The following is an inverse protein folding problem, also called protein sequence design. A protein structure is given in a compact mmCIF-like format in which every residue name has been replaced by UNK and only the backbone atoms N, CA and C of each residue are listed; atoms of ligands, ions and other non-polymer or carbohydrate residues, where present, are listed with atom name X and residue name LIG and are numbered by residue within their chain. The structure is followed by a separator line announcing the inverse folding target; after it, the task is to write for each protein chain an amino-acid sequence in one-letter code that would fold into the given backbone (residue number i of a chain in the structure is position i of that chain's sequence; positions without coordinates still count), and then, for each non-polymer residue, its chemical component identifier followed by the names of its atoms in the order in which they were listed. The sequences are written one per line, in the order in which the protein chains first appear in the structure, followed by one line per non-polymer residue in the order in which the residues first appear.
data_IF_551064553742
#
_entry.id   IF_551064553742
#
_cell.length_a   1.000
_cell.length_b   1.000
_cell.length_c   1.000
_cell.angle_alpha   90.00
_cell.angle_beta   90.00
_cell.angle_gamma   90.00
#
_symmetry.space_group_name_H-M   'P 1'
#
loop_
_entity.id
_entity.type
_entity.pdbx_description
1 polymer ?
#
# COMPACT_ATOMS: atom_id res chain seq x y z
N UNK A 1 12.33 -8.21 -5.79
CA UNK A 1 11.80 -8.43 -4.59
C UNK A 1 10.04 -7.70 -5.55
N UNK A 2 9.27 -8.64 -4.34
CA UNK A 2 7.63 -8.15 -4.93
C UNK A 2 7.14 -7.53 -4.04
N UNK A 3 5.90 -6.44 -3.60
CA UNK A 3 4.89 -6.36 -2.70
C UNK A 3 3.44 -7.07 -3.08
N UNK A 4 2.70 -7.94 -2.06
CA UNK A 4 1.71 -8.40 -2.25
C UNK A 4 0.67 -7.35 -1.77
N UNK A 5 -0.40 -6.64 -2.46
CA UNK A 5 -1.18 -5.81 -1.93
C UNK A 5 -2.70 -6.67 -2.04
N UNK A 6 -3.02 -7.04 -0.34
CA UNK A 6 -4.03 -7.52 -0.36
C UNK A 6 -5.26 -6.47 0.48
N UNK A 7 -5.92 -6.34 -0.19
CA UNK A 7 -7.25 -5.68 -0.27
C UNK A 7 -9.02 -6.49 0.48
N UNK A 8 -9.29 -6.00 1.46
CA UNK A 8 -10.54 -6.79 2.04
C UNK A 8 -11.47 -5.94 2.06
N UNK A 9 -12.47 -5.95 1.30
CA UNK A 9 -14.15 -5.85 2.30
C UNK A 9 -14.39 -6.61 3.19
N UNK A 10 -14.82 -5.88 4.08
CA UNK A 10 -15.48 -6.28 5.66
C UNK A 10 -16.60 -6.09 5.52
N UNK A 11 -17.62 -6.73 6.51
CA UNK A 11 -18.71 -6.14 6.96
C UNK A 11 -19.26 -5.31 7.61
N UNK A 12 -19.48 -3.93 7.35
CA UNK A 12 -19.81 -3.04 8.46
C UNK A 12 -19.87 -3.20 9.90
N UNK A 13 -19.21 -2.34 10.82
CA UNK A 13 -19.10 -2.60 12.36
C UNK A 13 -18.24 -3.70 13.03
N UNK A 14 -17.26 -4.28 11.96
CA UNK A 14 -16.44 -5.69 12.23
C UNK A 14 -15.32 -5.25 12.33
N UNK A 15 -14.64 -4.02 12.05
CA UNK A 15 -13.05 -3.39 12.15
C UNK A 15 -12.05 -4.15 13.25
N UNK A 16 -12.69 -3.97 14.36
CA UNK A 16 -11.96 -4.12 15.82
C UNK A 16 -11.97 -5.64 15.70
N UNK A 17 -13.19 -6.56 15.69
CA UNK A 17 -13.08 -8.42 15.53
C UNK A 17 -11.70 -8.55 14.84
N UNK A 18 -12.20 -7.87 13.44
CA UNK A 18 -10.76 -8.02 12.67
C UNK A 18 -9.73 -8.06 12.72
N UNK A 19 -9.17 -6.63 13.41
CA UNK A 19 -8.17 -6.56 14.50
C UNK A 19 -7.46 -7.14 15.50
N UNK A 20 -8.48 -7.56 15.85
CA UNK A 20 -8.24 -8.37 17.13
C UNK A 20 -7.60 -9.99 16.68
N UNK A 21 -8.21 -10.55 16.06
CA UNK A 21 -8.11 -11.91 15.67
C UNK A 21 -7.02 -11.48 14.79
N UNK A 22 -6.25 -11.09 13.83
CA UNK A 22 -5.19 -10.94 13.05
C UNK A 22 -4.27 -10.05 14.00
N UNK A 23 -4.24 -9.42 14.59
CA UNK A 23 -3.11 -8.77 15.73
C UNK A 23 -2.82 -10.00 17.04
N UNK A 24 -3.67 -10.64 17.30
CA UNK A 24 -2.57 -11.67 18.09
C UNK A 24 -2.29 -13.21 17.22
N UNK A 25 -2.23 -12.89 16.09
CA UNK A 25 -1.53 -13.15 15.23
C UNK A 25 -0.23 -12.94 14.16
N UNK A 26 -0.09 -11.82 14.49
CA UNK A 26 0.65 -10.76 13.56
C UNK A 26 2.11 -11.03 14.05
N UNK A 27 2.60 -10.92 15.27
CA UNK A 27 4.00 -11.41 15.97
C UNK A 27 4.53 -12.59 15.18
N UNK A 28 3.81 -13.85 15.11
CA UNK A 28 3.98 -15.19 14.75
C UNK A 28 4.31 -15.24 13.00
N UNK A 29 3.30 -14.56 12.19
CA UNK A 29 3.33 -14.37 11.15
C UNK A 29 4.60 -13.24 10.42
N UNK A 30 4.72 -12.76 11.19
CA UNK A 30 6.13 -11.60 10.80
C UNK A 30 7.46 -12.01 11.12
N UNK A 31 7.28 -13.70 11.78
CA UNK A 31 8.65 -14.53 11.67
C UNK A 31 8.92 -15.29 10.14
N UNK A 32 8.19 -15.20 9.15
CA UNK A 32 7.79 -15.44 8.24
C UNK A 32 7.81 -14.51 7.02
N UNK A 33 7.30 -13.50 7.01
CA UNK A 33 7.86 -12.22 5.95
C UNK A 33 7.16 -11.32 6.65
N UNK A 34 7.87 -10.12 5.45
CA UNK A 34 8.04 -8.60 6.11
C UNK A 34 6.60 -7.98 6.27
N UNK A 35 6.13 -7.30 6.34
CA UNK A 35 5.11 -6.51 6.46
C UNK A 35 5.39 -5.06 6.22
N UNK A 36 5.10 -4.22 5.44
CA UNK A 36 5.39 -3.03 4.97
C UNK A 36 4.04 -1.99 5.89
N UNK A 37 3.34 -2.52 5.66
CA UNK A 37 2.01 -1.62 6.72
C UNK A 37 0.39 -2.28 6.64
N UNK A 38 -0.18 -2.48 7.60
CA UNK A 38 -1.81 -2.41 7.88
C UNK A 38 -2.67 -1.52 7.75
N UNK A 39 -3.41 -1.29 7.36
CA UNK A 39 -4.23 -0.22 7.16
C UNK A 39 -5.77 -0.78 7.10
N UNK A 40 -6.72 0.13 7.32
CA UNK A 40 -7.99 0.62 7.20
C UNK A 40 -8.35 2.05 5.92
N UNK A 41 -9.10 2.27 5.32
CA UNK A 41 -10.10 3.31 5.00
C UNK A 41 -11.03 4.14 6.40
N UNK A 42 -10.35 5.32 6.26
CA UNK A 42 -11.27 6.67 6.73
C UNK A 42 -12.14 7.12 5.86
N UNK A 43 -11.30 7.44 4.89
CA UNK A 43 -12.28 7.92 3.21
C UNK A 43 -12.16 7.72 2.09
N UNK A 44 -13.08 7.23 1.39
CA UNK A 44 -13.38 6.52 0.94
C UNK A 44 -13.93 5.05 0.40
N UNK A 45 -13.56 4.02 -0.18
CA UNK A 45 -14.73 3.36 -0.03
C UNK A 45 -14.15 2.67 1.19
N UNK A 46 -15.06 2.56 2.69
CA UNK A 46 -15.30 2.21 3.95
C UNK A 46 -15.30 0.76 4.62
N UNK A 47 -15.15 0.33 5.33
CA UNK A 47 -15.27 -1.21 5.63
C UNK A 47 -14.07 -1.91 4.84
N UNK A 48 -12.85 -1.24 4.66
CA UNK A 48 -11.63 -1.85 3.57
C UNK A 48 -10.40 -1.72 4.15
N UNK A 49 -9.69 -2.93 4.29
CA UNK A 49 -8.56 -3.12 4.90
C UNK A 49 -7.55 -3.66 3.73
N UNK A 50 -6.32 -2.95 4.18
CA UNK A 50 -5.37 -3.10 3.16
C UNK A 50 -4.44 -3.91 3.90
N UNK A 51 -3.28 -4.67 3.38
CA UNK A 51 -1.94 -5.37 4.25
C UNK A 51 -1.29 -5.43 2.85
N UNK A 52 0.05 -4.69 3.02
CA UNK A 52 1.03 -4.55 1.97
C UNK A 52 2.20 -6.13 2.63
N UNK A 53 2.48 -6.71 2.36
CA UNK A 53 3.51 -7.77 2.48
C UNK A 53 5.00 -7.92 1.33
N UNK A 54 6.21 -8.35 2.20
CA UNK A 54 7.05 -8.11 1.14
C UNK A 54 7.74 -9.58 0.78
N UNK A 55 7.84 -9.78 -0.07
CA UNK A 55 8.70 -11.22 -0.78
C UNK A 55 9.37 -11.14 -1.64
N UNK A 56 10.96 -12.01 -1.45
CA UNK A 56 11.95 -11.34 -2.51
C UNK A 56 11.73 -11.99 -4.43
N UNK A 57 10.18 -12.99 -4.49
CA UNK A 57 9.78 -13.08 -5.99
C UNK A 57 8.69 -13.79 -5.35
N UNK A 58 8.23 -14.47 -6.57
CA UNK A 58 6.71 -14.84 -6.81
C UNK A 58 7.12 -16.58 -6.00
N UNK A 59 7.94 -17.30 -6.27
CA UNK A 59 8.24 -18.68 -5.91
C UNK A 59 8.64 -18.39 -3.96
N UNK A 60 9.38 -17.16 -3.42
CA UNK A 60 9.46 -17.06 -2.39
C UNK A 60 8.17 -16.65 -1.53
N UNK A 61 7.22 -16.11 -1.98
CA UNK A 61 5.74 -15.81 -1.73
C UNK A 61 5.17 -16.79 -1.50
N UNK A 62 5.15 -18.46 -2.68
CA UNK A 62 4.22 -19.41 -2.43
C UNK A 62 4.58 -20.00 -1.71
N UNK A 63 6.09 -20.53 -1.41
CA UNK A 63 6.75 -21.34 -0.13
C UNK A 63 6.17 -20.18 0.99
N UNK A 64 6.19 -19.32 1.19
CA UNK A 64 5.83 -18.79 2.68
C UNK A 64 4.33 -18.77 2.75
N UNK A 65 3.64 -18.63 2.16
CA UNK A 65 1.98 -18.91 1.87
C UNK A 65 2.07 -20.48 2.25
N UNK A 66 2.55 -21.46 1.93
CA UNK A 66 2.06 -22.74 1.72
C UNK A 66 1.89 -23.10 3.64
N UNK A 67 3.64 -22.55 4.04
CA UNK A 67 4.36 -22.61 4.92
C UNK A 67 3.39 -22.30 6.17
N UNK A 68 3.31 -20.93 6.21
CA UNK A 68 2.57 -20.47 7.44
C UNK A 68 1.06 -21.19 7.23
N UNK A 69 0.61 -21.67 6.68
CA UNK A 69 -0.75 -22.27 6.86
C UNK A 69 -0.46 -23.79 7.05
N UNK A 70 0.64 -24.02 7.10
CA UNK A 70 0.76 -25.93 7.58
C UNK A 70 1.26 -25.68 8.96
N UNK A 71 1.83 -24.22 9.26
CA UNK A 71 1.94 -24.14 10.35
C UNK A 71 1.02 -23.33 11.38
N UNK A 72 -0.22 -23.82 10.76
CA UNK A 72 -1.36 -22.93 11.48
C UNK A 72 -1.32 -21.61 11.95
N UNK A 73 -0.14 -20.84 11.82
CA UNK A 73 0.22 -19.41 11.42
C UNK A 73 -0.87 -18.76 11.03
N UNK A 74 -1.49 -19.26 9.94
CA UNK A 74 -2.62 -17.99 9.34
C UNK A 74 -3.41 -18.71 8.05
N UNK A 75 -4.49 -18.60 8.26
CA UNK A 75 -5.15 -17.21 8.48
C UNK A 75 -6.04 -17.08 9.23
N UNK A 76 -6.02 -15.75 9.90
CA UNK A 76 -6.76 -15.20 11.39
C UNK A 76 -8.72 -15.58 10.98
N UNK A 77 -9.24 -15.63 12.00
CA UNK A 77 -10.78 -16.77 11.77
C UNK A 77 -11.59 -15.59 11.67
N UNK A 78 -11.58 -14.99 9.96
CA UNK A 78 -12.21 -13.77 9.62
C UNK A 78 -13.09 -13.96 8.30
N UNK A 79 -12.54 -15.39 8.32
CA UNK A 79 -13.97 -15.72 6.76
C UNK A 79 -15.39 -15.22 7.49
N UNK A 80 -16.51 -15.36 8.55
CA UNK A 80 -17.70 -14.61 8.43
C UNK A 80 -18.07 -13.41 8.39
N UNK A 81 -17.06 -12.87 8.13
CA UNK A 81 -17.14 -11.20 8.22
C UNK A 81 -16.30 -10.63 6.96
N UNK A 82 -16.01 -11.56 6.41
CA UNK A 82 -14.93 -10.84 4.78
C UNK A 82 -16.06 -10.90 3.99
N UNK A 83 -16.33 -10.05 2.82
CA UNK A 83 -17.19 -10.07 1.82
C UNK A 83 -16.19 -9.76 0.31
N UNK A 84 -15.31 -9.61 0.19
CA UNK A 84 -14.68 -9.28 -1.07
C UNK A 84 -12.68 -9.42 -0.54
N UNK A 85 -12.02 -10.06 -1.28
CA UNK A 85 -10.37 -9.91 -1.13
C UNK A 85 -10.20 -9.81 -2.87
N UNK A 86 -9.12 -9.16 -2.65
CA UNK A 86 -8.42 -8.35 -3.44
C UNK A 86 -6.66 -8.62 -3.86
N UNK A 87 -6.45 -9.65 -4.54
CA UNK A 87 -4.37 -9.22 -4.19
C UNK A 87 -3.79 -9.04 -5.69
N UNK A 88 -3.05 -8.32 -5.33
CA UNK A 88 -2.27 -7.61 -6.61
C UNK A 88 -0.86 -7.38 -6.21
N UNK A 89 0.44 -7.87 -7.39
CA UNK A 89 1.44 -8.59 -7.15
C UNK A 89 2.12 -6.85 -7.32
N UNK A 90 2.65 -6.21 -6.72
CA UNK A 90 3.13 -4.70 -7.08
C UNK A 90 4.83 -4.71 -6.94
N UNK A 91 5.51 -3.92 -7.41
CA UNK A 91 7.04 -3.75 -7.91
C UNK A 91 7.35 -2.85 -7.32
N UNK A 92 8.25 -2.68 -6.50
CA UNK A 92 8.45 -1.14 -6.17
C UNK A 92 8.95 -0.20 -7.17
N UNK A 93 8.64 1.14 -7.34
CA UNK A 93 8.99 1.80 -8.23
C UNK A 93 11.19 1.84 -7.78
N UNK A 94 11.53 1.95 -9.45
CA UNK A 94 13.37 2.00 -9.60
C UNK A 94 13.86 3.14 -9.23
N UNK A 95 13.05 4.47 -8.21
CA UNK A 95 13.33 4.95 -7.54
C UNK A 95 13.38 5.49 -6.20
N UNK A 96 12.63 4.18 -5.82
CA UNK A 96 12.65 4.20 -4.31
C UNK A 96 13.74 3.79 -3.54
N UNK A 97 13.94 5.11 -2.91
CA UNK A 97 15.11 4.60 -1.68
C UNK A 97 14.67 3.19 -0.74
N UNK A 98 15.78 2.69 -0.09
CA UNK A 98 15.54 1.88 0.87
C UNK A 98 15.07 2.36 1.76
N UNK A 99 13.95 1.92 2.31
CA UNK A 99 13.20 2.10 3.57
C UNK A 99 13.56 1.50 4.60
N UNK A 100 13.93 1.36 6.08
CA UNK A 100 13.52 0.45 6.95
C UNK A 100 11.66 0.20 7.11
N UNK A 101 11.82 -1.11 7.52
CA UNK A 101 10.51 -1.66 8.10
C UNK A 101 9.60 -0.79 9.03
N UNK A 102 10.63 -0.83 10.39
CA UNK A 102 9.82 -0.38 11.16
C UNK A 102 10.15 1.28 11.05
N UNK A 103 9.12 1.99 10.92
CA UNK A 103 8.67 3.49 11.05
C UNK A 103 8.04 4.24 11.62
N UNK A 104 8.09 5.63 11.86
CA UNK A 104 7.40 5.89 13.15
C UNK A 104 6.53 7.42 12.23
N UNK A 105 6.05 6.98 10.87
CA UNK A 105 5.36 7.87 10.17
C UNK A 105 3.60 8.06 10.16
N UNK A 106 3.17 9.30 9.56
CA UNK A 106 1.10 8.89 9.44
C UNK A 106 1.45 10.13 10.84
N UNK A 107 -0.28 10.26 11.52
CA UNK A 107 -1.07 8.59 11.46
C UNK A 107 -1.90 9.10 10.11
N UNK A 108 -1.88 9.97 9.20
CA UNK A 108 -3.02 9.90 8.01
C UNK A 108 -2.16 9.45 7.02
N UNK A 109 -2.62 8.18 6.35
CA UNK A 109 -2.00 7.94 5.19
C UNK A 109 -3.15 8.00 3.73
N UNK A 110 -2.33 8.62 2.70
CA UNK A 110 -3.33 8.69 1.08
C UNK A 110 -3.40 7.61 0.18
N UNK A 111 -3.36 6.35 0.07
CA UNK A 111 -3.44 6.02 -0.87
C UNK A 111 -3.71 5.66 -2.39
N UNK A 112 -3.15 6.08 -3.47
CA UNK A 112 -3.81 6.05 -5.08
C UNK A 112 -3.23 5.11 -5.78
N UNK A 113 -4.31 4.43 -6.57
CA UNK A 113 -4.31 4.05 -7.42
C UNK A 113 -4.65 3.64 -8.55
N UNK A 114 -3.91 3.63 -9.47
CA UNK A 114 -4.36 4.47 -11.27
C UNK A 114 -3.85 3.20 -11.68
N UNK A 115 -4.84 3.47 -13.25
CA UNK A 115 -4.81 2.39 -14.04
C UNK A 115 -4.66 3.11 -15.41
N UNK A 116 -3.40 2.75 -15.89
CA UNK A 116 -2.49 3.70 -17.25
C UNK A 116 -3.14 2.97 -18.14
N UNK A 117 -3.11 3.21 -19.28
CA UNK A 117 -3.43 2.34 -20.95
C UNK A 117 -2.19 1.19 -20.84
N UNK A 118 -2.36 0.27 -21.46
CA UNK A 118 -1.50 -0.86 -21.35
C UNK A 118 -0.08 0.00 -22.42
N UNK A 119 1.33 -0.99 -21.98
CA UNK A 119 2.65 0.02 -22.21
C UNK A 119 2.89 1.11 -21.51
N UNK A 120 2.10 2.05 -21.08
CA UNK A 120 2.43 3.58 -20.65
C UNK A 120 3.54 3.99 -19.27
N UNK A 121 3.24 2.93 -18.51
CA UNK A 121 3.56 2.54 -16.83
C UNK A 121 5.62 3.03 -17.19
N UNK A 122 6.13 3.26 -18.06
CA UNK A 122 7.81 3.33 -18.63
C UNK A 122 7.63 4.64 -18.62
N UNK A 123 6.62 5.36 -19.03
CA UNK A 123 6.68 6.98 -19.28
C UNK A 123 6.18 7.80 -17.95
N UNK A 124 5.49 6.84 -17.07
CA UNK A 124 5.05 7.35 -15.57
C UNK A 124 6.30 7.30 -15.28
N UNK A 125 6.79 6.25 -14.76
CA UNK A 125 7.96 6.25 -14.48
C UNK A 125 9.20 6.97 -14.62
N UNK A 126 9.67 7.00 -15.86
CA UNK A 126 10.64 8.54 -15.99
C UNK A 126 9.92 9.76 -15.75
N UNK A 127 8.66 10.14 -15.95
CA UNK A 127 7.90 11.37 -15.21
C UNK A 127 8.21 11.53 -14.28
N UNK A 128 7.70 10.52 -13.36
CA UNK A 128 8.00 10.64 -11.55
C UNK A 128 9.67 10.51 -11.07
N UNK A 129 10.62 10.14 -11.43
CA UNK A 129 11.81 9.91 -11.27
C UNK A 129 12.46 11.53 -11.50
N UNK A 130 12.27 12.67 -12.45
CA UNK A 130 12.69 13.70 -12.19
C UNK A 130 12.44 14.37 -11.45
N UNK A 131 11.47 14.33 -10.86
CA UNK A 131 10.66 14.92 -9.87
C UNK A 131 10.46 14.53 -8.09
N UNK A 132 10.45 13.19 -8.44
CA UNK A 132 10.19 12.26 -7.02
C UNK A 132 10.90 13.02 -5.98
N UNK A 133 12.45 13.49 -6.13
CA UNK A 133 13.08 13.57 -4.75
C UNK A 133 12.85 15.14 -4.22
N UNK A 134 12.31 16.18 -4.87
CA UNK A 134 11.35 17.15 -4.88
C UNK A 134 9.80 17.06 -4.04
N UNK A 135 9.26 16.08 -4.58
CA UNK A 135 7.97 15.36 -3.47
C UNK A 135 8.28 14.52 -2.47
N UNK A 136 9.17 13.89 -2.44
CA UNK A 136 9.75 13.33 -0.88
C UNK A 136 10.33 14.40 -0.01
N UNK A 137 10.53 15.51 -0.53
CA UNK A 137 10.90 16.57 1.04
C UNK A 137 9.00 17.25 1.22
N UNK A 138 8.36 17.03 0.73
CA UNK A 138 7.07 17.73 1.14
C UNK A 138 6.19 16.26 2.24
N UNK A 139 6.42 15.08 2.11
CA UNK A 139 5.93 14.44 2.85
C UNK A 139 6.30 12.93 3.05
N UNK A 140 7.07 12.24 3.48
CA UNK A 140 7.24 10.60 3.47
C UNK A 140 6.62 9.94 3.05
N UNK A 141 7.15 8.81 1.38
CA UNK A 141 5.97 7.99 1.08
C UNK A 141 5.99 6.55 2.10
N UNK A 142 4.99 6.16 2.04
CA UNK A 142 5.23 4.23 2.43
C UNK A 142 5.99 3.58 1.55
N UNK A 143 4.90 4.16 -0.07
CA UNK A 143 5.78 3.22 -1.06
C UNK A 143 4.82 4.11 -2.37
N UNK A 144 5.82 3.70 -3.53
CA UNK A 144 5.14 3.85 -4.87
C UNK A 144 5.89 2.55 -5.47
N UNK A 145 4.76 1.98 -6.67
CA UNK A 145 4.38 0.73 -7.05
C UNK A 145 4.22 0.51 -8.52
N UNK A 146 4.28 -0.09 -9.42
CA UNK A 146 4.28 -0.63 -10.50
C UNK A 146 3.57 -2.15 -10.86
N UNK A 147 2.31 -2.54 -11.26
CA UNK A 147 2.30 -3.47 -11.41
C UNK A 147 2.10 -4.57 -13.06
N UNK A 148 2.64 -5.85 -13.06
CA UNK A 148 2.97 -6.04 -14.07
C UNK A 148 2.24 -7.38 -14.38
N UNK A 149 1.20 -8.02 -12.82
CA UNK A 149 1.21 -9.30 -13.26
C UNK A 149 -0.35 -8.84 -11.76
N UNK A 150 -1.22 -9.91 -12.50
CA UNK A 150 -2.38 -9.38 -12.14
C UNK A 150 -3.29 -8.29 -12.18
N UNK A 151 -3.88 -7.48 -11.33
CA UNK A 151 -4.24 -5.86 -11.62
C UNK A 151 -2.99 -5.28 -12.93
N UNK A 152 -2.92 -5.22 -14.01
CA UNK A 152 -1.92 -4.95 -15.29
C UNK A 152 -2.17 -3.70 -15.35
N UNK A 153 -1.45 -3.02 -15.61
CA UNK A 153 -0.81 -1.29 -15.82
C UNK A 153 -1.71 -0.61 -14.55
N UNK A 154 -0.93 -1.09 -13.22
CA UNK A 154 -1.76 -0.33 -12.18
C UNK A 154 -0.39 0.45 -11.86
N UNK A 155 -0.55 1.61 -11.17
CA UNK A 155 0.21 2.88 -10.20
C UNK A 155 0.11 3.22 -8.96
N UNK A 156 0.37 2.56 -7.90
CA UNK A 156 0.17 2.85 -6.61
C UNK A 156 1.37 3.42 -6.40
N UNK A 157 0.66 4.83 -5.27
CA UNK A 157 1.58 5.34 -4.23
C UNK A 157 0.87 5.73 -3.34
N UNK A 158 1.58 5.66 -2.07
CA UNK A 158 1.08 6.05 -0.87
C UNK A 158 2.16 6.73 -0.02
N UNK A 159 1.12 7.64 0.89
CA UNK A 159 1.86 9.35 1.15
C UNK A 159 1.58 8.90 2.61
N UNK A 160 2.71 9.37 3.59
CA UNK A 160 2.02 9.48 5.08
C UNK A 160 2.00 11.10 5.57
N UNK A 161 0.98 11.36 6.54
CA UNK A 161 0.91 12.90 6.46
C UNK A 161 0.38 13.26 8.35
N UNK A 162 1.19 13.50 9.06
CA UNK A 162 1.14 14.19 10.34
C UNK A 162 -0.75 14.79 10.38
N UNK A 163 -1.10 15.51 9.32
CA UNK A 163 -2.72 15.77 9.91
C UNK A 163 -3.53 16.27 8.70
N UNK A 164 -4.54 16.42 8.59
CA UNK A 164 -5.30 17.21 7.61
C UNK A 164 -4.59 18.30 6.72
N UNK A 165 -4.09 19.15 7.92
CA UNK A 165 -3.12 20.30 7.45
C UNK A 165 -2.14 20.45 6.92
N UNK A 166 -1.50 19.20 7.31
CA UNK A 166 -0.10 19.10 6.99
C UNK A 166 0.41 18.70 5.43
N UNK A 167 -1.09 17.67 5.18
CA UNK A 167 -1.16 16.90 3.77
C UNK A 167 -2.11 18.46 2.91
N UNK A 168 -2.52 19.41 3.42
CA UNK A 168 -3.02 20.39 2.49
C UNK A 168 -2.20 21.45 2.07
N UNK A 169 -1.51 21.35 3.29
CA UNK A 169 -0.03 22.44 3.04
C UNK A 169 0.95 21.94 2.06
N UNK A 170 1.10 20.37 2.05
CA UNK A 170 1.96 20.07 1.26
C UNK A 170 1.58 20.16 -0.05
N UNK A 171 0.00 19.57 -0.11
CA UNK A 171 -0.55 20.14 -1.52
C UNK A 171 -0.36 21.66 -2.29
N UNK A 172 -0.34 22.32 -1.29
CA UNK A 172 -0.13 23.63 -1.66
C UNK A 172 1.16 23.80 -2.72
N UNK A 173 2.27 23.16 -2.32
CA UNK A 173 2.92 23.12 -2.76
C UNK A 173 3.70 22.30 -4.42
N UNK A 174 3.13 21.68 -4.75
CA UNK A 174 2.69 20.97 -5.49
C UNK A 174 3.42 21.81 -6.56
N UNK A 175 2.42 22.76 -7.26
CA UNK A 175 2.63 23.52 -8.44
C UNK A 175 4.56 24.09 -8.26
N UNK A 176 4.77 24.82 -7.10
CA UNK A 176 6.48 24.74 -7.39
C UNK A 176 7.17 23.97 -7.12
N UNK A 177 6.92 23.02 -7.28
CA UNK A 177 8.10 21.88 -7.46
C UNK A 177 7.50 20.77 -8.83
N UNK A 178 6.95 21.50 -9.51
CA UNK A 178 6.41 21.16 -10.65
C UNK A 178 5.54 19.47 -10.69
N UNK A 179 4.96 19.43 -9.78
CA UNK A 179 3.76 18.18 -9.51
C UNK A 179 2.36 18.36 -9.82
N UNK A 180 1.97 17.36 -10.34
CA UNK A 180 2.05 16.34 -11.15
C UNK A 180 3.37 16.15 -12.08
N UNK A 181 4.05 15.23 -12.49
CA UNK A 181 4.78 15.33 -13.72
C UNK A 181 4.26 15.07 -14.51
N UNK A 182 4.29 15.63 -15.81
CA UNK A 182 3.41 15.49 -17.24
C UNK A 182 4.05 14.70 -17.57
N UNK A 183 3.55 12.92 -17.81
CA UNK A 183 4.06 12.13 -18.39
C UNK A 183 3.07 11.69 -19.87
N UNK A 184 2.98 12.56 -20.24
CA UNK A 184 2.10 12.27 -21.90
C UNK A 184 0.99 11.62 -21.70
N UNK A 185 0.70 10.98 -20.72
CA UNK A 185 -0.11 9.87 -20.69
C UNK A 185 -1.48 10.01 -19.32
N UNK A 186 -2.73 9.95 -19.93
CA UNK A 186 -3.33 10.20 -18.16
C UNK A 186 -3.99 8.51 -17.82
N UNK A 187 -3.96 8.45 -16.51
CA UNK A 187 -4.98 7.14 -15.65
C UNK A 187 -6.46 7.30 -16.35
N UNK A 188 -6.75 6.10 -16.71
CA UNK A 188 -7.80 5.62 -17.20
C UNK A 188 -8.90 5.06 -15.93
N UNK A 189 -8.29 4.78 -14.83
CA UNK A 189 -8.92 4.87 -13.68
C UNK A 189 -8.01 5.25 -12.60
N UNK A 190 -8.89 6.36 -11.67
CA UNK A 190 -8.21 6.87 -10.70
C UNK A 190 -8.91 6.61 -9.02
N UNK A 191 -8.30 5.74 -8.45
CA UNK A 191 -8.81 5.61 -6.85
C UNK A 191 -8.00 6.17 -5.86
N UNK A 192 -8.90 6.73 -4.82
CA UNK A 192 -8.27 7.82 -4.13
C UNK A 192 -8.27 7.17 -1.95
N UNK A 193 -8.17 6.62 -1.90
CA UNK A 193 -8.41 6.10 -0.07
C UNK A 193 -7.19 6.92 1.27
N UNK A 194 -8.36 7.54 1.87
CA UNK A 194 -7.09 8.51 2.97
C UNK A 194 -7.57 7.14 3.79
N UNK A 195 -6.27 6.61 4.31
CA UNK A 195 -5.92 5.38 5.42
C UNK A 195 -5.74 5.53 6.94
N UNK A 196 -5.95 5.22 7.92
CA UNK A 196 -5.10 4.53 9.24
C UNK A 196 -4.62 3.50 9.17
N UNK A 197 -3.21 3.31 9.91
CA UNK A 197 -2.61 2.29 10.26
C UNK A 197 -3.20 1.43 11.71
N UNK A 198 -3.30 0.53 11.51
CA UNK A 198 -3.68 -0.75 12.44
C UNK A 198 -2.83 -0.47 13.49
N UNK A 199 -2.83 -0.51 15.29
CA UNK A 199 -1.87 -0.33 16.01
C UNK A 199 -0.29 -1.66 15.94
N UNK A 200 -0.55 -2.34 15.00
CA UNK A 200 0.46 -3.75 15.32
C UNK A 200 1.08 -3.35 13.94
N UNK A 201 0.67 -2.10 13.07
CA UNK A 201 1.63 -2.11 11.70
C UNK A 201 2.78 -1.51 11.91
N UNK A 202 4.05 -2.03 11.36
CA UNK A 202 5.29 -1.65 11.92
C UNK A 202 5.48 0.24 11.29
N UNK A 203 4.43 0.62 10.47
CA UNK A 203 4.76 2.59 10.32
C UNK A 203 4.34 2.89 11.82
N UNK A 204 3.55 2.46 12.72
CA UNK A 204 3.36 3.28 14.12
C UNK A 204 4.23 3.28 14.75
#
# INVERSE_FOLDING_TARGET
MIHEFRIYDIKPGNLEKYYDSTGAMIEKRLEYSPLVGYFHTEIGPLNRVLHIWEYEDLNHRAKIRSQVVEDGIWPPPNSPILLNQQVDIFFPAPFMPKVERKRNIGPIFELRLYKYPPGTIPMVIDSWSKKIEARMTLCPPVGIWYSELGGVNQWAHMWAYESFEHRAEARKQFQSIGWPPDSNVSPMKMENMIMLAAKFSPIQ
#
